data_IF_258212897603
#
_entry.id   IF_258212897603
#
_cell.length_a   1.000
_cell.length_b   1.000
_cell.length_c   1.000
_cell.angle_alpha   90.00
_cell.angle_beta   90.00
_cell.angle_gamma   90.00
#
_symmetry.space_group_name_H-M   'P 1'
#
loop_
_entity.id
_entity.type
_entity.pdbx_description
1 polymer ?
#
# COMPACT_ATOMS: atom_id res chain seq x y z
N UNK A 1 -15.93 10.55 6.95
CA UNK A 1 -15.60 9.21 6.74
C UNK A 1 -14.88 8.62 7.57
N UNK A 2 -15.56 7.26 9.23
CA UNK A 2 -15.06 6.77 10.03
C UNK A 2 -13.63 6.07 9.32
N UNK A 3 -12.06 5.88 9.50
CA UNK A 3 -11.79 5.10 9.01
C UNK A 3 -10.87 4.81 10.51
N UNK A 4 -10.96 3.07 10.67
CA UNK A 4 -10.04 3.10 11.66
C UNK A 4 -8.83 3.47 12.36
N UNK A 5 -8.43 3.99 13.10
CA UNK A 5 -7.61 4.31 13.54
C UNK A 5 -5.77 3.68 13.04
N UNK A 6 -6.25 2.45 13.18
CA UNK A 6 -4.91 1.44 12.83
C UNK A 6 -4.84 1.72 11.31
N UNK A 7 -5.48 1.45 10.63
CA UNK A 7 -5.65 1.58 9.33
C UNK A 7 -5.64 3.18 8.58
N UNK A 8 -5.52 4.40 9.47
CA UNK A 8 -5.07 5.67 9.33
C UNK A 8 -3.61 6.05 9.55
N UNK A 9 -3.06 5.40 11.01
CA UNK A 9 -2.15 5.51 10.78
C UNK A 9 -1.39 4.62 10.02
N UNK A 10 -1.63 3.42 9.67
CA UNK A 10 -0.72 3.12 8.70
C UNK A 10 -0.68 3.68 7.23
N UNK A 11 -1.57 4.06 6.77
CA UNK A 11 -1.43 5.08 5.94
C UNK A 11 -0.82 6.24 5.61
N UNK A 12 -0.68 7.19 6.89
CA UNK A 12 0.43 7.86 7.48
C UNK A 12 1.29 7.66 7.15
N UNK A 13 1.92 6.13 7.40
CA UNK A 13 3.62 5.80 7.34
C UNK A 13 3.66 5.15 5.86
N UNK A 14 2.48 4.85 5.33
CA UNK A 14 2.83 4.64 4.10
C UNK A 14 3.02 5.96 3.29
N UNK A 15 2.36 7.07 2.97
CA UNK A 15 2.94 8.48 3.07
C UNK A 15 4.36 8.79 3.23
N UNK A 16 4.33 9.13 4.40
CA UNK A 16 5.77 9.22 5.15
C UNK A 16 7.06 8.58 4.22
N UNK A 17 6.73 7.65 3.65
CA UNK A 17 7.96 6.76 2.84
C UNK A 17 8.15 7.05 1.59
N UNK A 18 6.59 6.72 1.41
CA UNK A 18 6.40 6.97 -0.34
C UNK A 18 6.96 8.54 -0.82
N UNK A 19 6.90 9.55 0.24
CA UNK A 19 7.19 10.82 -0.34
C UNK A 19 9.02 11.08 0.08
N UNK A 20 9.32 10.14 0.03
CA UNK A 20 10.85 9.78 0.57
C UNK A 20 11.73 9.59 -0.87
N UNK A 21 10.25 8.68 -1.96
CA UNK A 21 11.22 7.96 -3.38
C UNK A 21 10.79 8.29 -4.35
N UNK A 22 11.69 9.65 -4.80
CA UNK A 22 11.04 9.99 -5.85
C UNK A 22 10.89 9.52 -7.45
N UNK A 23 10.99 8.29 -6.91
CA UNK A 23 10.62 7.28 -8.10
C UNK A 23 8.70 7.02 -8.22
N UNK A 24 7.76 7.49 -7.39
CA UNK A 24 6.70 7.15 -6.98
C UNK A 24 6.29 8.77 -7.10
N UNK A 25 5.28 8.63 -8.62
CA UNK A 25 4.59 10.09 -8.68
C UNK A 25 3.41 10.13 -7.75
N UNK A 26 2.66 8.96 -7.72
CA UNK A 26 0.91 9.26 -6.71
C UNK A 26 0.90 7.77 -6.84
N UNK A 27 -0.21 8.25 -5.79
CA UNK A 27 -0.97 6.67 -4.99
C UNK A 27 -2.77 7.36 -4.99
N UNK A 28 -3.02 6.17 -5.00
CA UNK A 28 -4.79 6.00 -5.50
C UNK A 28 -4.93 5.14 -4.48
N UNK A 29 -6.02 5.30 -3.77
CA UNK A 29 -6.73 4.25 -2.69
C UNK A 29 -8.45 3.34 -3.66
N UNK A 30 -8.49 2.56 -3.65
CA UNK A 30 -9.85 1.95 -4.03
C UNK A 30 -10.40 1.01 -2.47
N UNK A 31 -10.89 0.16 -3.36
CA UNK A 31 -11.79 -0.76 -2.48
C UNK A 31 -13.04 0.07 -1.48
N UNK A 32 -12.62 -0.72 0.26
CA UNK A 32 -13.78 -0.27 1.26
C UNK A 32 -13.58 1.12 1.76
N UNK A 33 -12.29 2.09 1.76
CA UNK A 33 -11.90 3.64 1.88
C UNK A 33 -12.79 3.90 0.99
N UNK A 34 -13.07 3.77 -0.34
CA UNK A 34 -13.73 4.73 -1.40
C UNK A 34 -15.60 4.60 -1.15
N UNK A 35 -15.86 3.54 -0.66
CA UNK A 35 -17.28 2.95 -0.25
C UNK A 35 -17.41 3.70 1.26
N UNK A 36 -16.70 3.83 1.89
CA UNK A 36 -16.70 4.45 3.04
C UNK A 36 -17.21 3.38 4.48
N UNK A 37 -17.40 1.89 3.66
CA UNK A 37 -17.53 0.76 4.56
C UNK A 37 -16.14 0.41 5.02
N UNK A 38 -15.32 0.93 5.36
CA UNK A 38 -14.21 0.42 5.85
C UNK A 38 -13.74 -0.10 7.59
N UNK A 39 -14.20 -1.40 8.04
CA UNK A 39 -13.81 -1.83 9.04
C UNK A 39 -12.56 -2.07 9.94
N UNK A 40 -12.54 -2.35 11.01
CA UNK A 40 -10.88 -3.37 11.55
C UNK A 40 -10.41 -4.58 10.65
N UNK A 41 -10.96 -4.80 10.07
CA UNK A 41 -10.99 -5.96 9.14
C UNK A 41 -10.51 -5.73 7.87
N UNK A 42 -10.34 -4.77 7.17
CA UNK A 42 -10.57 -4.42 5.88
C UNK A 42 -9.55 -5.03 5.56
N UNK A 43 -8.81 -4.78 4.34
CA UNK A 43 -7.67 -4.70 3.83
C UNK A 43 -7.89 -2.89 3.23
N UNK A 44 -6.29 -2.79 3.18
CA UNK A 44 -6.21 -1.19 2.25
C UNK A 44 -5.79 -1.35 0.70
N UNK A 45 -7.00 -0.88 -0.46
CA UNK A 45 -6.40 -1.02 -1.75
C UNK A 45 -5.18 -0.07 -1.87
N UNK A 46 -4.35 0.02 -1.99
CA UNK A 46 -3.84 1.21 -3.10
C UNK A 46 -2.84 0.16 -4.82
N UNK A 47 -3.06 1.83 -4.78
CA UNK A 47 -2.29 1.62 -6.65
C UNK A 47 -1.78 2.74 -6.82
N UNK A 48 -0.30 1.89 -7.05
CA UNK A 48 0.91 3.11 -7.00
C UNK A 48 1.69 2.97 -8.31
N UNK A 49 1.61 4.75 -8.39
CA UNK A 49 2.00 5.13 -9.43
C UNK A 49 3.56 5.46 -9.44
N UNK A 50 4.01 4.97 -10.52
CA UNK A 50 5.41 5.12 -10.57
C UNK A 50 6.19 5.67 -12.56
N UNK A 51 6.90 6.27 -12.05
CA UNK A 51 7.58 6.57 -12.97
C UNK A 51 8.38 5.85 -14.64
N UNK A 52 7.90 6.27 -15.13
CA UNK A 52 8.22 5.05 -16.41
C UNK A 52 9.40 4.34 -16.47
N UNK A 53 10.27 5.79 -16.39
CA UNK A 53 11.83 5.04 -16.64
C UNK A 53 12.27 4.14 -15.30
N UNK A 54 11.62 4.08 -13.81
CA UNK A 54 11.80 3.37 -13.32
C UNK A 54 11.02 2.26 -12.65
N UNK A 55 10.25 2.01 -13.83
CA UNK A 55 9.03 0.88 -13.30
C UNK A 55 9.59 -0.17 -13.43
N UNK A 56 10.49 -0.72 -13.93
CA UNK A 56 11.45 -2.31 -14.12
C UNK A 56 12.08 -2.34 -12.58
N UNK A 57 12.63 -1.39 -12.17
CA UNK A 57 13.59 -1.08 -11.08
C UNK A 57 12.53 -1.55 -9.58
N UNK A 58 11.29 -0.67 -9.59
CA UNK A 58 10.40 -0.54 -8.90
C UNK A 58 9.56 -2.49 -8.59
N UNK A 59 9.61 -2.44 -10.18
CA UNK A 59 9.11 -4.20 -10.12
C UNK A 59 9.40 -5.36 -9.25
N UNK A 60 10.90 -4.71 -9.46
CA UNK A 60 11.92 -5.60 -9.19
C UNK A 60 12.36 -5.51 -7.65
N UNK A 61 12.06 -4.49 -7.38
CA UNK A 61 12.14 -3.65 -5.56
C UNK A 61 11.19 -4.19 -4.92
N UNK A 62 9.64 -4.23 -5.67
CA UNK A 62 8.56 -4.25 -4.87
C UNK A 62 8.70 -5.14 -3.33
N UNK A 63 8.90 -6.16 -3.01
CA UNK A 63 9.05 -6.98 -1.88
C UNK A 63 9.53 -6.07 -1.20
N UNK A 64 11.15 -5.85 -1.10
CA UNK A 64 11.25 -5.03 -0.53
C UNK A 64 10.96 -3.48 0.30
N UNK A 65 9.85 -2.99 -1.23
CA UNK A 65 8.94 -1.54 -0.28
C UNK A 65 8.17 -2.08 0.36
N UNK A 66 7.67 -2.96 0.37
CA UNK A 66 6.78 -3.32 1.07
C UNK A 66 7.05 -3.78 2.24
N UNK A 67 8.24 -4.30 2.79
CA UNK A 67 9.11 -5.34 3.80
C UNK A 67 9.05 -3.88 4.46
N UNK A 68 9.42 -2.81 3.97
CA UNK A 68 9.97 -1.56 4.37
C UNK A 68 8.58 -0.57 5.16
N UNK A 69 7.13 -1.11 4.51
CA UNK A 69 6.15 -0.59 5.05
C UNK A 69 5.44 -1.10 6.24
N UNK A 70 5.86 -1.99 6.70
CA UNK A 70 5.29 -2.49 7.83
C UNK A 70 5.85 -4.06 7.81
N UNK A 71 5.33 -4.96 9.08
CA UNK A 71 4.72 -6.73 8.94
C UNK A 71 4.62 -6.96 7.48
N UNK A 72 5.33 -7.51 6.94
CA UNK A 72 4.49 -7.90 5.32
C UNK A 72 4.05 -9.47 5.65
N UNK A 73 3.18 -9.59 5.63
CA UNK A 73 2.45 -10.96 5.85
C UNK A 73 2.77 -11.96 4.38
N UNK A 74 1.90 -10.97 3.25
CA UNK A 74 2.36 -11.44 1.92
C UNK A 74 2.16 -10.54 1.45
N UNK A 75 3.02 -10.62 0.10
CA UNK A 75 2.79 -10.12 -1.47
C UNK A 75 2.91 -10.97 -2.74
N UNK A 76 2.03 -10.19 -3.41
CA UNK A 76 1.81 -10.96 -4.98
C UNK A 76 1.24 -10.18 -5.80
N UNK A 77 1.36 -10.52 -7.00
CA UNK A 77 1.88 -9.50 -8.59
C UNK A 77 0.09 -10.08 -9.06
N UNK A 78 -0.57 -9.36 -9.51
CA UNK A 78 -1.54 -9.45 -10.29
C UNK A 78 -1.56 -8.67 -11.63
N UNK A 79 -0.84 -9.11 -12.60
CA UNK A 79 -0.74 -7.80 -13.77
C UNK A 79 0.46 -6.77 -14.00
N UNK A 80 -0.09 -6.08 -14.29
CA UNK A 80 0.79 -4.55 -14.34
C UNK A 80 0.74 -3.81 -13.37
N UNK A 81 -0.08 -4.24 -12.62
CA UNK A 81 -0.27 -3.20 -10.59
C UNK A 81 0.39 -3.75 -9.83
N UNK A 82 1.43 -3.12 -9.15
CA UNK A 82 1.78 -3.57 -8.32
C UNK A 82 1.04 -3.21 -6.47
N UNK A 83 0.06 -4.17 -6.96
CA UNK A 83 -0.93 -4.60 -5.67
C UNK A 83 -0.22 -4.92 -4.58
N UNK A 84 -0.51 -4.59 -2.67
CA UNK A 84 0.47 -5.27 -2.15
C UNK A 84 -0.86 -5.50 -1.25
N UNK A 85 -1.39 -6.53 -0.88
CA UNK A 85 -2.00 -7.37 0.05
C UNK A 85 -1.58 -7.28 1.23
N UNK A 86 -1.32 -6.09 2.21
CA UNK A 86 -0.95 -5.40 3.50
C UNK A 86 -2.07 -6.13 4.79
N UNK A 87 -2.07 -8.10 4.88
CA UNK A 87 -2.78 -8.07 5.58
C UNK A 87 -2.03 -8.05 7.32
N UNK A 88 -2.73 -6.74 7.52
CA UNK A 88 -2.07 -6.68 9.03
C UNK A 88 -3.18 -7.19 9.97
N UNK A 89 -2.68 -8.57 9.98
CA UNK A 89 -3.77 -9.81 10.71
C UNK A 89 -3.61 -9.41 11.92
N UNK A 90 -4.57 -8.38 12.68
CA UNK A 90 -4.77 -8.16 14.12
C UNK A 90 -4.29 -9.69 14.68
N UNK A 91 -3.43 -9.98 15.42
CA UNK A 91 -3.28 -11.47 15.90
C UNK A 91 -2.80 -11.02 17.06
N UNK A 92 -3.79 -11.17 18.35
CA UNK A 92 -3.83 -10.92 19.42
C UNK A 92 -2.67 -11.82 20.16
#
# INVERSE_FOLDING_TARGET
>A
MLIPELHRSFLEQILAKFKQDNRLLGIAIGGSYISGEMDEYSDLDLVIVVENSYYEQVLKERQQIASNLGSLVAAFTVGFIVSFEMVQKCRN
#
